data_IF_825121704721
#
_entry.id   IF_825121704721
#
_cell.length_a   1.000
_cell.length_b   1.000
_cell.length_c   1.000
_cell.angle_alpha   90.00
_cell.angle_beta   90.00
_cell.angle_gamma   90.00
#
_symmetry.space_group_name_H-M   'P 1'
#
loop_
_entity.id
_entity.type
_entity.pdbx_description
1 polymer ?
#
# COMPACT_ATOMS: atom_id res chain seq x y z
N UNK A 1 -7.13 -15.67 3.43
CA UNK A 1 -6.66 -13.67 4.41
C UNK A 1 -8.32 -13.86 4.88
N UNK A 2 -8.54 -13.91 5.95
CA UNK A 2 -9.89 -12.63 6.18
C UNK A 2 -9.73 -11.15 6.10
N UNK A 3 -10.16 -10.57 5.36
CA UNK A 3 -10.75 -8.73 4.98
C UNK A 3 -10.89 -8.65 6.17
N UNK A 4 -10.29 -8.40 7.62
CA UNK A 4 -10.26 -8.30 8.95
C UNK A 4 -10.31 -6.18 8.61
N UNK A 5 -10.04 -5.98 7.18
CA UNK A 5 -10.13 -4.06 6.89
C UNK A 5 -11.32 -3.87 7.07
N UNK A 6 -11.81 -2.89 8.63
CA UNK A 6 -13.04 -1.95 8.58
C UNK A 6 -13.22 -1.92 7.07
N UNK A 7 -14.68 -1.80 7.10
CA UNK A 7 -15.35 -1.88 5.36
C UNK A 7 -15.17 -0.10 5.46
N UNK A 8 -14.67 0.85 6.36
CA UNK A 8 -14.74 2.17 6.30
C UNK A 8 -13.57 2.88 5.13
N UNK A 9 -12.71 2.45 4.58
CA UNK A 9 -12.17 2.91 3.70
C UNK A 9 -12.14 3.28 2.71
N UNK A 10 -11.34 4.39 2.19
CA UNK A 10 -11.92 5.15 1.34
C UNK A 10 -10.23 5.34 0.60
N UNK A 11 -10.13 5.20 -0.81
CA UNK A 11 -8.97 5.04 -1.58
C UNK A 11 -9.06 6.28 -2.52
N UNK A 12 -8.21 7.07 -2.49
CA UNK A 12 -7.58 7.98 -2.91
C UNK A 12 -6.81 8.36 -3.94
N UNK A 13 -6.97 8.53 -5.28
CA UNK A 13 -5.83 8.55 -6.38
C UNK A 13 -5.81 9.65 -7.36
N UNK A 14 -4.82 9.76 -8.08
CA UNK A 14 -4.52 10.38 -9.26
C UNK A 14 -5.27 9.50 -10.69
N UNK A 15 -6.35 10.23 -11.30
CA UNK A 15 -6.53 9.58 -12.09
C UNK A 15 -6.21 10.56 -13.60
N UNK A 16 -5.98 11.48 -12.98
CA UNK A 16 -5.17 12.30 -14.65
C UNK A 16 -4.51 13.94 -13.94
N UNK A 17 -4.21 14.58 -14.64
CA UNK A 17 -3.32 16.30 -14.60
C UNK A 17 -4.46 16.67 -13.63
N UNK A 18 -5.65 16.60 -13.72
CA UNK A 18 -6.59 17.69 -13.50
C UNK A 18 -7.25 17.33 -12.37
N UNK A 19 -7.43 15.87 -11.96
CA UNK A 19 -8.42 15.40 -11.34
C UNK A 19 -8.35 14.04 -10.38
N UNK A 20 -8.49 14.43 -8.91
CA UNK A 20 -8.44 13.05 -7.90
C UNK A 20 -9.84 11.86 -7.77
N UNK A 21 -9.37 10.86 -7.84
CA UNK A 21 -9.98 9.71 -7.83
C UNK A 21 -10.81 9.46 -6.72
N UNK A 22 -11.65 9.17 -6.02
CA UNK A 22 -12.42 8.41 -4.83
C UNK A 22 -12.90 7.41 -5.29
N UNK A 23 -12.17 6.16 -4.67
CA UNK A 23 -12.74 4.34 -4.39
C UNK A 23 -13.07 3.93 -3.38
N UNK A 24 -14.19 2.96 -3.11
CA UNK A 24 -14.71 2.61 -2.21
C UNK A 24 -13.49 1.11 -1.85
N UNK A 25 -12.93 1.12 -1.01
CA UNK A 25 -11.96 -0.31 -0.71
C UNK A 25 -11.06 -0.59 -1.78
N UNK A 26 -10.19 -1.21 -1.31
CA UNK A 26 -8.73 -1.49 -2.04
C UNK A 26 -8.64 -2.12 -3.72
N UNK A 27 -9.69 -2.89 -3.79
CA UNK A 27 -9.79 -3.57 -5.17
C UNK A 27 -11.40 -3.44 -6.08
N UNK A 28 -11.70 -2.02 -5.95
CA UNK A 28 -12.91 -1.90 -6.79
C UNK A 28 -12.84 -1.01 -7.35
N UNK A 29 -12.52 -0.87 -9.27
CA UNK A 29 -12.31 0.11 -9.63
C UNK A 29 -13.76 0.94 -10.25
N UNK A 30 -14.54 0.93 -9.37
CA UNK A 30 -15.84 2.19 -9.83
C UNK A 30 -15.48 3.16 -8.75
N UNK A 31 -15.52 4.38 -9.89
CA UNK A 31 -14.90 5.84 -9.21
C UNK A 31 -16.64 6.23 -8.29
N UNK A 32 -16.02 6.56 -7.29
CA UNK A 32 -17.09 6.57 -5.78
C UNK A 32 -17.43 8.38 -6.34
N UNK A 33 -16.42 9.03 -6.09
CA UNK A 33 -16.64 10.31 -6.66
C UNK A 33 -15.26 11.24 -7.59
N UNK A 34 -15.17 12.32 -8.09
CA UNK A 34 -14.31 13.04 -8.07
C UNK A 34 -13.85 14.55 -7.54
N UNK A 35 -12.91 15.29 -7.93
CA UNK A 35 -12.51 16.50 -7.21
C UNK A 35 -11.43 16.79 -8.39
N UNK A 36 -12.08 18.14 -8.75
CA UNK A 36 -10.45 18.76 -9.62
C UNK A 36 -9.24 19.40 -8.02
N UNK A 37 -8.57 19.14 -9.14
CA UNK A 37 -7.10 19.70 -8.33
C UNK A 37 -7.16 20.51 -8.00
N UNK A 38 -7.53 21.93 -8.47
CA UNK A 38 -7.40 22.82 -8.15
C UNK A 38 -8.74 23.71 -7.29
N UNK A 39 -9.92 22.86 -7.28
CA UNK A 39 -10.13 22.82 -6.49
C UNK A 39 -10.11 22.19 -5.02
N UNK A 40 -9.55 21.17 -4.95
CA UNK A 40 -8.98 20.27 -3.84
C UNK A 40 -7.74 21.55 -2.80
N UNK A 41 -6.82 22.22 -3.45
CA UNK A 41 -5.89 22.64 -3.45
C UNK A 41 -6.77 24.25 -2.56
N UNK A 42 -7.97 24.93 -3.12
CA UNK A 42 -8.95 25.82 -2.22
C UNK A 42 -9.43 25.40 -0.83
N UNK A 43 -9.86 23.85 -0.42
CA UNK A 43 -10.47 23.84 0.21
C UNK A 43 -9.89 23.67 1.70
N UNK A 44 -10.34 24.08 3.02
CA UNK A 44 -9.13 24.31 4.40
C UNK A 44 -9.11 22.77 4.61
N UNK A 45 -8.70 22.06 5.36
CA UNK A 45 -8.56 20.71 6.13
C UNK A 45 -10.17 20.11 6.32
N UNK A 46 -11.28 20.95 7.35
CA UNK A 46 -12.29 20.42 7.19
C UNK A 46 -13.05 20.41 5.88
N UNK A 47 -12.80 21.45 5.30
CA UNK A 47 -13.89 21.08 4.10
C UNK A 47 -13.45 19.77 3.05
N UNK A 48 -12.28 19.23 2.82
CA UNK A 48 -11.87 18.28 2.47
C UNK A 48 -12.38 16.77 3.48
N UNK A 49 -12.22 17.35 4.64
CA UNK A 49 -12.49 15.76 5.30
C UNK A 49 -14.59 16.00 5.17
N UNK A 50 -15.17 16.93 5.34
CA UNK A 50 -16.48 16.83 5.10
C UNK A 50 -16.90 16.28 3.26
N UNK A 51 -16.06 16.64 2.66
CA UNK A 51 -16.02 16.51 1.37
C UNK A 51 -15.89 14.46 1.52
N UNK A 52 -14.70 14.03 2.06
CA UNK A 52 -14.55 12.22 1.94
C UNK A 52 -16.04 12.10 2.79
N UNK A 53 -16.28 12.26 3.69
CA UNK A 53 -17.25 12.01 4.62
C UNK A 53 -18.54 11.52 3.70
N UNK A 54 -18.64 12.79 2.54
CA UNK A 54 -20.19 13.10 2.35
C UNK A 54 -19.49 11.88 0.57
N UNK A 55 -18.70 11.66 0.69
CA UNK A 55 -18.19 10.69 -0.82
C UNK A 55 -18.19 9.57 -0.16
N UNK A 56 -17.88 9.14 1.37
CA UNK A 56 -18.38 7.70 1.89
C UNK A 56 -19.71 7.76 2.00
N UNK A 57 -20.71 8.64 2.34
CA UNK A 57 -22.18 8.29 1.90
C UNK A 57 -22.88 8.29 1.27
N UNK A 58 -22.25 8.05 0.00
CA UNK A 58 -23.41 8.16 -1.52
C UNK A 58 -22.71 6.52 -2.01
N UNK A 59 -22.02 6.05 -1.49
CA UNK A 59 -21.34 4.61 -1.68
C UNK A 59 -22.92 3.65 -1.65
N UNK A 60 -23.27 2.82 -2.73
CA UNK A 60 -24.27 2.48 -2.89
C UNK A 60 -24.26 1.41 -2.09
N UNK A 61 -25.67 0.89 -1.38
CA UNK A 61 -25.36 0.23 -0.41
C UNK A 61 -25.71 -1.11 -0.52
N UNK A 62 -26.11 -1.16 -1.83
CA UNK A 62 -26.01 -2.60 -2.87
C UNK A 62 -25.60 -3.27 -3.97
N UNK A 63 -24.32 -3.65 -3.22
CA UNK A 63 -23.74 -3.95 -3.96
C UNK A 63 -23.17 -5.70 -4.32
N UNK A 64 -23.30 -6.10 -5.43
CA UNK A 64 -23.31 -7.27 -5.30
C UNK A 64 -21.85 -8.05 -5.23
N UNK A 65 -21.04 -8.53 -3.93
CA UNK A 65 -19.62 -9.08 -3.78
C UNK A 65 -19.51 -10.11 -5.09
N UNK A 66 -20.44 -10.69 -5.08
CA UNK A 66 -19.93 -12.10 -6.32
C UNK A 66 -18.94 -11.79 -7.39
N UNK A 67 -18.65 -10.71 -7.98
CA UNK A 67 -18.08 -10.25 -8.89
C UNK A 67 -16.75 -10.08 -9.04
N UNK A 68 -15.98 -10.68 -7.41
CA UNK A 68 -14.67 -10.92 -7.37
C UNK A 68 -14.08 -12.04 -6.93
N UNK A 69 -13.48 -12.64 -7.66
CA UNK A 69 -13.10 -14.72 -7.22
C UNK A 69 -12.12 -14.28 -6.03
N UNK A 70 -11.09 -13.20 -5.74
CA UNK A 70 -10.22 -13.09 -5.04
C UNK A 70 -11.09 -12.37 -3.22
N UNK A 71 -12.08 -12.26 -3.51
CA UNK A 71 -12.50 -11.41 -1.97
C UNK A 71 -13.45 -12.98 -1.71
N UNK A 72 -12.42 -14.01 -0.84
CA UNK A 72 -13.01 -15.46 -0.54
C UNK A 72 -13.70 -14.34 0.97
N UNK A 73 -13.91 -13.57 1.02
CA UNK A 73 -15.21 -13.24 2.08
C UNK A 73 -16.31 -13.04 1.50
N UNK A 74 -16.97 -14.27 1.51
CA UNK A 74 -18.69 -13.80 1.52
C UNK A 74 -18.97 -12.98 2.62
N UNK A 75 -18.46 -11.98 2.56
CA UNK A 75 -19.21 -10.43 3.09
C UNK A 75 -20.60 -10.40 3.65
N UNK A 76 -21.29 -11.58 4.44
CA UNK A 76 -22.48 -11.15 5.10
C UNK A 76 -22.71 -9.58 5.09
N UNK A 77 -23.51 -8.78 4.77
CA UNK A 77 -23.70 -7.34 4.36
C UNK A 77 -22.90 -6.78 5.40
N UNK A 78 -21.91 -5.96 4.42
CA UNK A 78 -21.21 -5.05 5.37
C UNK A 78 -22.34 -3.88 6.08
N UNK A 79 -22.63 -4.19 7.08
CA UNK A 79 -23.48 -2.90 8.09
C UNK A 79 -22.72 -1.51 8.12
N UNK A 80 -23.07 -0.78 7.02
CA UNK A 80 -22.51 0.27 6.74
C UNK A 80 -23.75 1.37 8.16
N UNK A 81 -22.96 0.72 9.29
CA UNK A 81 -23.61 2.15 10.28
C UNK A 81 -22.61 3.23 10.71
N UNK A 82 -21.92 3.32 10.40
CA UNK A 82 -20.79 4.46 10.33
C UNK A 82 -20.90 5.86 9.68
N UNK A 83 -20.60 7.06 10.57
CA UNK A 83 -21.46 8.22 9.33
C UNK A 83 -19.84 9.15 9.20
N UNK A 84 -18.60 8.20 9.03
CA UNK A 84 -17.52 9.24 8.85
C UNK A 84 -16.46 7.66 8.24
N UNK A 85 -15.50 8.32 7.68
CA UNK A 85 -14.38 7.92 7.11
C UNK A 85 -12.85 7.61 7.95
N UNK A 86 -13.08 6.17 7.88
CA UNK A 86 -12.20 5.88 9.55
C UNK A 86 -10.50 5.54 9.21
N UNK A 87 -10.92 4.74 7.62
CA UNK A 87 -9.47 4.59 7.28
C UNK A 87 -9.48 5.20 6.11
N UNK A 88 -8.22 5.88 5.37
CA UNK A 88 -8.28 6.71 4.47
C UNK A 88 -6.43 6.02 3.62
N UNK A 89 -7.19 5.56 2.36
CA UNK A 89 -5.50 4.96 1.72
C UNK A 89 -5.39 6.29 0.69
N UNK A 90 -4.05 6.67 0.69
CA UNK A 90 -3.56 7.78 -0.32
C UNK A 90 -2.44 7.10 -1.28
N UNK A 91 -2.90 7.03 -2.52
CA UNK A 91 -2.77 6.45 -3.83
C UNK A 91 -2.04 7.32 -4.54
N UNK A 92 -2.02 8.53 -4.54
CA UNK A 92 -1.47 9.61 -5.87
C UNK A 92 -0.40 9.70 -6.30
N UNK A 93 0.83 9.15 -5.15
CA UNK A 93 2.12 9.09 -5.43
C UNK A 93 2.11 8.00 -6.89
N UNK A 94 2.97 8.56 -7.72
CA UNK A 94 2.87 7.43 -8.83
C UNK A 94 4.47 6.89 -9.27
N UNK A 95 5.24 7.94 -8.81
CA UNK A 95 6.92 7.27 -9.16
C UNK A 95 7.50 6.65 -8.23
N UNK A 96 8.23 5.63 -9.01
CA UNK A 96 9.17 4.99 -8.52
C UNK A 96 10.54 4.90 -8.74
N UNK A 97 11.11 4.33 -8.00
CA UNK A 97 12.93 4.11 -8.24
C UNK A 97 13.44 3.18 -8.95
N UNK A 98 12.54 2.10 -8.97
CA UNK A 98 12.15 0.94 -9.84
C UNK A 98 11.33 0.51 -10.81
N UNK A 99 11.49 -0.53 -11.64
CA UNK A 99 10.50 -0.73 -13.09
C UNK A 99 9.88 -2.35 -12.40
N UNK A 100 9.44 -3.08 -11.84
CA UNK A 100 8.93 -4.24 -11.81
C UNK A 100 8.30 -4.39 -13.45
N UNK A 101 8.61 -5.61 -13.36
CA UNK A 101 8.13 -6.36 -14.57
C UNK A 101 6.88 -6.29 -14.31
N UNK A 102 6.25 -6.67 -13.00
CA UNK A 102 4.50 -6.77 -12.68
C UNK A 102 3.56 -5.36 -12.79
N UNK A 103 4.73 -3.91 -12.65
CA UNK A 103 3.91 -2.99 -12.21
C UNK A 103 3.38 -2.81 -12.87
N UNK A 104 1.71 -2.19 -12.82
CA UNK A 104 0.96 -1.76 -14.00
C UNK A 104 1.17 -0.18 -14.18
N UNK A 105 1.81 0.53 -13.38
CA UNK A 105 2.56 1.65 -13.36
C UNK A 105 3.64 1.84 -14.38
N UNK A 106 4.28 0.96 -14.56
CA UNK A 106 5.61 0.91 -15.40
C UNK A 106 5.50 1.77 -16.82
N UNK A 107 4.39 1.65 -17.69
CA UNK A 107 3.90 2.04 -18.66
C UNK A 107 2.76 2.67 -19.03
N UNK A 108 2.68 3.60 -17.68
CA UNK A 108 1.67 4.34 -17.89
C UNK A 108 2.53 5.70 -17.85
N UNK A 109 1.99 6.87 -18.82
CA UNK A 109 2.47 8.52 -18.80
C UNK A 109 1.99 9.10 -17.27
N UNK A 110 2.90 9.18 -17.01
CA UNK A 110 2.46 10.20 -15.12
C UNK A 110 1.93 11.24 -15.77
N UNK A 111 0.45 11.83 -15.35
CA UNK A 111 -0.03 12.94 -15.49
C UNK A 111 0.39 14.42 -14.76
N UNK A 112 1.60 13.95 -13.78
CA UNK A 112 2.08 15.14 -13.11
C UNK A 112 3.44 15.01 -13.04
N UNK A 113 4.37 16.05 -13.09
CA UNK A 113 5.36 15.59 -12.61
C UNK A 113 5.62 15.06 -11.55
N UNK A 114 6.97 14.98 -11.19
CA UNK A 114 7.75 14.68 -10.00
C UNK A 114 7.12 15.84 -8.65
N UNK A 115 7.41 16.69 -9.21
CA UNK A 115 7.42 17.77 -8.02
C UNK A 115 6.19 17.86 -7.85
N UNK A 116 4.95 18.06 -8.79
CA UNK A 116 3.40 18.44 -8.80
C UNK A 116 3.25 17.41 -7.89
N UNK A 117 3.42 15.86 -8.46
CA UNK A 117 2.63 14.64 -7.81
C UNK A 117 3.14 15.00 -6.45
N UNK A 118 4.52 14.82 -6.18
CA UNK A 118 4.93 15.02 -4.80
C UNK A 118 3.85 16.47 -3.58
N UNK A 119 3.73 17.13 -4.46
CA UNK A 119 2.80 18.38 -3.60
C UNK A 119 1.87 17.91 -3.32
N UNK A 120 0.99 17.23 -4.50
CA UNK A 120 0.05 16.65 -4.41
C UNK A 120 -0.41 15.58 -2.77
N UNK A 121 0.41 15.05 -2.96
CA UNK A 121 0.69 13.63 -1.92
C UNK A 121 0.26 14.33 -0.81
N UNK A 122 1.78 15.25 -0.52
CA UNK A 122 1.78 15.73 1.07
C UNK A 122 0.45 16.98 1.60
N UNK A 123 0.35 16.95 0.31
CA UNK A 123 -0.96 18.12 0.78
C UNK A 123 -1.54 17.33 1.01
N UNK A 124 -2.41 16.28 0.58
CA UNK A 124 -3.87 15.22 0.87
C UNK A 124 -3.62 14.65 2.25
N UNK A 125 -1.79 14.13 2.88
CA UNK A 125 -1.41 13.72 3.92
C UNK A 125 -1.95 14.77 4.94
N UNK A 126 -1.31 15.94 4.85
CA UNK A 126 -1.52 17.01 5.53
C UNK A 126 -3.29 17.76 5.59
N UNK A 127 -3.82 17.79 4.80
CA UNK A 127 -5.42 17.69 5.04
C UNK A 127 -6.17 16.43 5.60
N UNK A 128 -6.01 15.31 5.85
CA UNK A 128 -6.56 14.44 6.91
C UNK A 128 -6.19 14.25 8.12
N UNK A 129 -4.85 15.10 8.20
CA UNK A 129 -3.82 14.98 10.00
C UNK A 129 -5.40 15.65 10.61
N UNK A 130 -5.08 15.24 11.81
CA UNK A 130 -5.99 15.85 12.94
C UNK A 130 -6.98 14.82 12.93
N UNK A 131 -7.69 14.51 12.37
CA UNK A 131 -8.82 13.50 12.11
C UNK A 131 -9.18 12.25 12.43
N UNK A 132 -8.13 12.18 13.77
CA UNK A 132 -8.18 10.99 14.67
C UNK A 132 -9.07 9.56 13.85
N UNK A 133 -7.88 9.12 12.63
CA UNK A 133 -8.46 8.39 11.73
C UNK A 133 -7.74 6.95 12.32
N UNK A 134 -8.48 5.73 12.00
CA UNK A 134 -7.72 4.45 12.54
C UNK A 134 -6.15 4.16 11.90
N UNK A 135 -6.84 4.19 10.67
CA UNK A 135 -5.67 3.87 9.27
C UNK A 135 -5.18 5.10 8.46
N UNK A 136 -4.21 4.95 8.55
CA UNK A 136 -3.44 5.99 6.97
C UNK A 136 -2.87 5.05 6.28
N UNK A 137 -3.05 4.64 4.88
CA UNK A 137 -2.40 3.57 4.39
C UNK A 137 -1.70 4.62 3.07
N UNK A 138 -0.23 4.62 2.64
CA UNK A 138 0.39 5.08 1.45
C UNK A 138 0.29 3.94 0.65
N UNK A 139 0.23 3.90 -0.71
CA UNK A 139 0.18 2.24 -1.16
C UNK A 139 0.61 2.22 -2.39
N UNK A 140 1.28 1.25 -2.82
CA UNK A 140 2.04 1.17 -3.81
C UNK A 140 1.78 1.48 -5.57
N UNK A 141 1.41 2.51 -5.50
CA UNK A 141 1.08 3.21 -6.90
C UNK A 141 2.29 3.81 -7.02
N UNK A 142 3.63 3.93 -6.04
CA UNK A 142 4.59 4.43 -6.52
C UNK A 142 5.67 4.15 -5.21
N UNK A 143 6.82 4.76 -4.84
CA UNK A 143 7.89 4.96 -3.82
C UNK A 143 7.76 5.75 -2.59
N UNK A 144 7.13 5.87 -1.58
CA UNK A 144 6.99 7.04 -1.08
C UNK A 144 8.37 7.26 -0.06
N UNK A 145 9.33 7.04 -0.57
CA UNK A 145 10.71 7.27 0.18
C UNK A 145 11.41 7.41 -1.18
N UNK A 146 10.84 7.78 -2.05
CA UNK A 146 11.40 8.38 -3.18
C UNK A 146 11.60 9.63 -3.11
N UNK A 147 10.68 10.55 -2.00
CA UNK A 147 11.01 11.84 -1.26
C UNK A 147 10.98 11.14 0.57
N UNK A 148 12.22 10.61 0.58
CA UNK A 148 12.52 10.18 2.12
C UNK A 148 12.61 10.86 3.44
N UNK A 149 13.24 12.06 2.57
CA UNK A 149 13.25 13.48 3.72
C UNK A 149 12.01 14.13 4.56
N UNK A 150 10.85 14.01 3.45
CA UNK A 150 9.66 14.82 3.47
C UNK A 150 9.25 13.66 3.96
N UNK A 151 9.12 12.10 3.85
CA UNK A 151 8.36 11.06 4.39
C UNK A 151 8.48 11.06 5.95
N UNK A 152 9.86 10.79 6.06
CA UNK A 152 10.58 10.98 7.47
C UNK A 152 9.91 11.87 8.27
N UNK A 153 10.11 13.42 7.70
CA UNK A 153 9.88 14.59 8.59
C UNK A 153 8.40 14.77 8.15
N UNK A 154 7.34 14.50 7.90
CA UNK A 154 5.88 14.20 7.72
C UNK A 154 5.35 13.04 9.02
N UNK A 155 6.22 11.77 9.29
CA UNK A 155 6.12 10.83 10.45
C UNK A 155 6.75 11.44 11.26
N UNK A 156 7.72 11.96 11.38
CA UNK A 156 7.91 12.55 12.87
C UNK A 156 7.16 13.44 13.64
N UNK A 157 6.66 14.63 12.18
CA UNK A 157 5.26 15.29 12.92
C UNK A 157 3.76 14.78 13.32
N UNK A 158 4.06 13.32 13.00
CA UNK A 158 2.24 13.04 13.47
C UNK A 158 2.15 12.12 14.99
N UNK A 159 1.09 12.36 15.29
CA UNK A 159 0.44 12.29 16.78
C UNK A 159 -0.65 11.70 16.49
N UNK A 160 -0.87 10.81 17.59
CA UNK A 160 -1.96 9.65 18.33
C UNK A 160 -3.41 10.47 17.68
N UNK A 161 -3.32 11.76 17.89
CA UNK A 161 -4.68 12.39 17.41
C UNK A 161 -4.76 12.15 15.63
N UNK A 162 -3.92 12.18 15.01
CA UNK A 162 -4.05 12.00 13.49
C UNK A 162 -4.64 10.45 13.06
N UNK A 163 -3.83 9.77 13.45
CA UNK A 163 -4.24 7.66 13.23
C UNK A 163 -3.65 7.45 14.33
N UNK A 164 -4.35 6.09 14.61
CA UNK A 164 -3.62 5.13 15.46
C UNK A 164 -3.05 3.85 14.49
N UNK A 165 -3.19 3.60 13.46
CA UNK A 165 -1.98 2.89 12.11
C UNK A 165 -1.64 3.76 11.18
N UNK A 166 -0.72 3.86 10.80
CA UNK A 166 0.15 4.20 9.76
C UNK A 166 0.89 3.64 8.94
N UNK A 167 0.45 3.02 7.88
CA UNK A 167 0.70 1.74 6.96
C UNK A 167 1.71 2.19 6.24
N UNK A 168 2.60 1.79 5.73
CA UNK A 168 3.42 2.21 4.27
C UNK A 168 4.07 0.83 3.66
N UNK A 169 3.44 1.05 2.04
CA UNK A 169 3.93 -0.08 1.20
C UNK A 169 5.17 0.22 0.43
N UNK A 170 6.15 -0.11 0.69
CA UNK A 170 7.66 0.12 0.05
C UNK A 170 8.46 -0.90 -0.44
N UNK A 171 9.09 -0.63 -1.81
CA UNK A 171 10.10 -1.75 -2.31
C UNK A 171 11.25 -1.87 -1.16
N UNK A 172 11.39 -1.18 -0.22
CA UNK A 172 12.52 -0.88 1.18
C UNK A 172 14.37 -0.74 0.13
N UNK A 173 13.69 -0.18 -1.28
CA UNK A 173 15.21 -0.40 -1.73
C UNK A 173 16.37 1.37 -1.28
N UNK A 174 15.76 2.29 -0.26
CA UNK A 174 15.94 3.91 -0.35
C UNK A 174 15.94 3.99 1.29
N UNK A 175 15.42 2.96 2.21
CA UNK A 175 15.78 2.94 3.69
C UNK A 175 16.94 2.28 4.11
N UNK A 176 17.79 2.83 4.97
CA UNK A 176 18.30 2.31 5.74
C UNK A 176 18.23 1.38 7.02
N UNK A 177 18.44 0.81 8.05
CA UNK A 177 18.72 0.11 9.49
C UNK A 177 18.01 1.60 10.19
N UNK A 178 19.21 3.06 10.17
CA UNK A 178 18.79 4.04 11.07
C UNK A 178 17.18 4.86 10.81
N UNK A 179 16.74 4.66 9.13
CA UNK A 179 15.63 5.27 9.05
C UNK A 179 14.41 4.44 9.16
N UNK A 180 14.72 2.94 9.48
CA UNK A 180 14.14 2.22 10.67
C UNK A 180 13.84 2.22 11.84
N UNK A 181 15.01 2.06 12.28
CA UNK A 181 14.95 2.76 14.08
C UNK A 181 14.09 3.95 14.37
N UNK A 182 14.90 5.06 13.64
CA UNK A 182 13.82 6.46 13.82
C UNK A 182 12.77 6.16 13.63
N UNK A 183 12.24 5.53 12.82
CA UNK A 183 10.27 5.04 12.79
C UNK A 183 10.07 4.60 14.11
N UNK A 184 10.72 3.26 14.37
CA UNK A 184 10.78 2.83 15.74
C UNK A 184 10.41 3.99 16.54
N UNK A 185 11.28 4.76 16.38
CA UNK A 185 11.22 5.44 18.21
C UNK A 185 10.05 6.25 18.13
N UNK A 186 9.43 7.16 16.62
CA UNK A 186 8.61 7.76 16.70
C UNK A 186 7.16 7.02 16.92
N UNK A 187 7.20 5.75 16.94
CA UNK A 187 5.95 4.61 17.32
C UNK A 187 6.06 4.62 18.98
N UNK A 188 7.16 4.61 19.65
CA UNK A 188 7.14 4.72 20.89
C UNK A 188 6.96 5.71 21.49
N UNK A 189 7.23 6.97 20.81
CA UNK A 189 6.84 8.52 21.22
C UNK A 189 5.70 8.47 21.48
N UNK A 190 5.10 8.08 20.18
CA UNK A 190 3.72 8.60 19.84
C UNK A 190 2.24 7.53 20.13
N UNK A 191 2.73 6.05 20.30
CA UNK A 191 1.96 5.77 20.75
C UNK A 191 1.47 5.24 19.11
N UNK A 192 1.23 5.78 17.78
CA UNK A 192 0.56 5.33 16.23
C UNK A 192 1.54 4.18 16.33
N UNK A 193 0.51 3.21 15.84
CA UNK A 193 1.44 1.16 14.99
C UNK A 193 2.06 2.17 13.89
N UNK A 194 3.28 2.28 13.63
CA UNK A 194 3.61 2.21 12.54
C UNK A 194 3.96 0.85 11.56
N UNK A 195 3.42 0.44 10.61
CA UNK A 195 3.70 -0.72 10.00
C UNK A 195 4.29 -0.82 8.54
N UNK A 196 4.99 -1.78 7.83
CA UNK A 196 5.42 -1.87 6.81
C UNK A 196 4.92 -3.46 5.85
N UNK A 197 4.18 -2.63 4.74
CA UNK A 197 4.82 -4.18 3.77
C UNK A 197 5.42 -3.66 2.60
N UNK A 198 6.49 -4.66 3.03
CA UNK A 198 7.83 -4.46 2.26
C UNK A 198 7.43 -5.62 0.84
N UNK A 199 7.82 -4.61 -0.38
CA UNK A 199 7.66 -6.04 -1.84
C UNK A 199 8.87 -6.54 -1.82
N UNK A 200 8.79 -8.12 -1.85
CA UNK A 200 10.25 -8.49 -2.09
C UNK A 200 9.28 -10.00 -3.00
N UNK A 201 9.58 -10.19 -4.17
CA UNK A 201 9.17 -10.79 -5.33
C UNK A 201 10.30 -12.11 -6.18
N UNK A 202 11.44 -12.44 -4.57
CA UNK A 202 12.81 -12.60 -5.25
C UNK A 202 13.09 -13.45 -3.67
N UNK A 203 13.62 -14.38 -3.82
CA UNK A 203 14.71 -15.37 -2.97
C UNK A 203 16.31 -14.94 -3.47
N UNK A 204 16.39 -14.89 -4.77
CA UNK A 204 17.38 -14.59 -5.43
C UNK A 204 17.90 -13.27 -6.02
N UNK A 205 19.41 -12.52 -5.76
CA UNK A 205 19.64 -11.54 -6.11
C UNK A 205 19.49 -11.82 -7.82
N UNK A 206 19.28 -12.79 -8.73
CA UNK A 206 19.46 -13.18 -10.08
C UNK A 206 17.86 -12.81 -10.54
N UNK A 207 16.71 -13.01 -9.47
CA UNK A 207 15.67 -13.47 -10.23
C UNK A 207 15.00 -11.64 -9.69
N UNK A 208 15.39 -11.28 -8.35
CA UNK A 208 15.12 -10.10 -7.91
C UNK A 208 15.23 -9.08 -9.16
N UNK A 209 16.66 -9.50 -9.67
CA UNK A 209 17.13 -8.30 -10.09
C UNK A 209 16.59 -7.95 -12.11
N UNK A 210 15.97 -9.51 -12.28
CA UNK A 210 14.78 -10.02 -13.51
C UNK A 210 13.56 -9.30 -13.01
N UNK A 211 12.70 -9.51 -11.76
CA UNK A 211 11.59 -8.90 -11.65
C UNK A 211 11.48 -7.70 -11.13
N UNK A 212 12.45 -7.24 -10.65
CA UNK A 212 12.22 -5.78 -9.80
C UNK A 212 12.60 -4.83 -10.69
N UNK A 213 13.89 -4.96 -11.62
CA UNK A 213 14.87 -4.60 -12.62
C UNK A 213 15.88 -3.82 -12.05
N UNK A 214 16.14 -4.24 -10.61
CA UNK A 214 16.95 -3.32 -9.68
C UNK A 214 18.16 -4.69 -8.93
N UNK A 215 19.35 -4.16 -8.74
CA UNK A 215 20.31 -4.87 -8.18
C UNK A 215 20.40 -4.91 -6.30
N UNK A 216 19.43 -4.80 -5.96
CA UNK A 216 19.60 -3.50 -4.47
C UNK A 216 18.82 -4.97 -3.34
N UNK A 217 18.89 -6.27 -4.13
CA UNK A 217 18.36 -7.58 -3.43
C UNK A 217 18.62 -7.55 -1.75
N UNK A 218 20.17 -7.50 -1.91
CA UNK A 218 20.82 -7.54 -0.07
C UNK A 218 20.22 -6.43 0.75
N UNK A 219 20.35 -5.28 0.08
CA UNK A 219 19.47 -4.02 0.61
C UNK A 219 18.20 -4.03 1.61
N UNK A 220 17.66 -4.66 0.58
CA UNK A 220 15.97 -4.98 0.61
C UNK A 220 15.70 -5.89 1.66
N UNK A 221 16.32 -7.00 1.64
CA UNK A 221 16.61 -8.35 2.42
C UNK A 221 17.11 -8.01 3.94
N UNK A 222 18.16 -6.87 3.92
CA UNK A 222 18.61 -6.51 5.29
C UNK A 222 17.12 -5.27 5.87
N UNK A 223 16.92 -4.73 4.89
CA UNK A 223 15.85 -3.76 5.61
C UNK A 223 14.44 -4.58 6.10
N UNK A 224 13.68 -5.62 5.56
CA UNK A 224 12.96 -6.50 5.59
C UNK A 224 13.20 -7.05 6.85
N UNK A 225 14.15 -7.03 7.28
CA UNK A 225 14.93 -8.04 8.54
C UNK A 225 14.74 -7.28 9.56
N UNK A 226 15.33 -5.89 9.07
CA UNK A 226 15.36 -4.76 10.42
C UNK A 226 13.90 -4.31 10.54
N UNK A 227 12.89 -4.33 10.06
CA UNK A 227 11.75 -3.64 10.07
C UNK A 227 10.78 -5.03 10.90
N UNK A 228 11.64 -6.46 10.38
CA UNK A 228 10.93 -7.62 11.32
C UNK A 228 11.75 -7.67 12.80
N UNK A 229 13.20 -6.85 12.52
CA UNK A 229 13.56 -6.90 14.25
C UNK A 229 12.64 -5.64 14.99
N UNK A 230 12.39 -4.89 14.66
CA UNK A 230 12.16 -3.54 15.25
C UNK A 230 10.24 -3.49 15.48
N UNK A 231 10.25 -4.52 15.06
CA UNK A 231 8.24 -5.24 15.28
C UNK A 231 7.84 -4.27 14.61
N UNK A 232 7.98 -3.77 13.13
CA UNK A 232 7.60 -2.90 12.12
C UNK A 232 6.76 -3.37 10.96
N UNK A 233 7.65 -4.54 10.44
CA UNK A 233 7.12 -5.49 9.54
C UNK A 233 5.54 -5.94 9.73
N UNK A 234 4.42 -5.52 8.90
CA UNK A 234 3.29 -5.96 8.37
C UNK A 234 3.42 -7.04 7.89
N UNK A 235 4.15 -7.49 6.30
CA UNK A 235 4.36 -8.59 5.99
C UNK A 235 5.29 -8.07 4.66
N UNK A 236 5.95 -9.10 4.22
CA UNK A 236 6.45 -9.32 2.85
C UNK A 236 5.69 -9.71 2.10
N UNK A 237 5.49 -9.57 0.99
CA UNK A 237 4.83 -9.62 -0.25
C UNK A 237 5.50 -9.96 -2.04
N UNK A 238 5.18 -11.23 -1.93
CA UNK A 238 5.71 -12.07 -3.27
C UNK A 238 4.47 -11.87 -4.08
N UNK A 239 4.91 -11.14 -5.14
CA UNK A 239 4.02 -11.28 -6.27
C UNK A 239 4.26 -12.39 -7.09
N UNK A 240 3.71 -13.31 -7.40
CA UNK A 240 4.21 -14.10 -8.19
C UNK A 240 3.97 -13.90 -9.73
N UNK A 241 4.48 -14.10 -10.48
CA UNK A 241 4.61 -14.05 -11.88
C UNK A 241 5.67 -15.02 -12.71
N UNK A 242 5.89 -15.18 -13.84
CA UNK A 242 6.38 -16.15 -14.53
C UNK A 242 7.73 -16.00 -14.59
N UNK A 243 8.42 -14.83 -14.35
CA UNK A 243 9.66 -14.81 -13.83
C UNK A 243 10.21 -15.61 -12.47
N UNK A 244 9.48 -15.70 -10.96
CA UNK A 244 9.16 -15.90 -10.45
C UNK A 244 8.65 -17.19 -10.11
N UNK A 245 7.68 -17.71 -10.33
CA UNK A 245 6.67 -18.72 -9.83
C UNK A 245 7.57 -20.08 -9.34
N UNK A 246 8.82 -20.10 -9.64
CA UNK A 246 9.94 -21.29 -9.42
C UNK A 246 10.39 -21.49 -7.85
N UNK A 247 10.39 -20.32 -7.73
CA UNK A 247 10.53 -19.45 -6.54
C UNK A 247 9.86 -19.99 -5.15
N UNK A 248 8.49 -20.26 -5.11
CA UNK A 248 7.84 -20.29 -4.43
C UNK A 248 7.90 -21.39 -3.19
N UNK A 249 8.25 -22.41 -3.90
CA UNK A 249 8.67 -23.28 -2.89
C UNK A 249 9.47 -23.01 -2.15
N UNK A 250 11.01 -22.43 -2.42
CA UNK A 250 11.80 -22.03 -1.27
C UNK A 250 11.66 -20.90 -0.76
N UNK A 251 10.20 -20.28 -0.77
CA UNK A 251 9.70 -18.68 -0.38
C UNK A 251 9.79 -18.37 1.42
N UNK A 252 9.14 -19.04 1.87
CA UNK A 252 9.06 -19.60 3.36
C UNK A 252 10.82 -20.15 3.98
N UNK A 253 10.94 -20.85 3.18
CA UNK A 253 12.61 -21.36 4.21
C UNK A 253 13.62 -20.25 4.00
N UNK A 254 13.46 -19.59 2.51
CA UNK A 254 14.80 -18.50 2.43
C UNK A 254 14.19 -17.62 3.82
N UNK A 255 12.87 -16.42 3.78
CA UNK A 255 12.67 -16.00 5.52
C UNK A 255 12.95 -16.43 6.54
N UNK A 256 12.75 -18.06 7.01
CA UNK A 256 13.02 -18.49 8.26
C UNK A 256 14.75 -18.55 7.95
N UNK A 257 15.30 -18.36 7.59
CA UNK A 257 16.56 -18.54 7.51
C UNK A 257 16.93 -17.27 7.58
N UNK A 258 16.40 -16.07 7.17
CA UNK A 258 16.59 -14.92 7.03
C UNK A 258 16.29 -14.19 8.75
N UNK A 259 15.25 -15.14 9.65
CA UNK A 259 15.07 -14.63 10.86
C UNK A 259 13.47 -14.46 10.65
N UNK A 260 12.93 -14.31 9.91
CA UNK A 260 11.19 -13.97 9.78
C UNK A 260 10.39 -15.32 9.83
N UNK A 261 10.49 -15.73 11.13
CA UNK A 261 9.74 -17.23 11.45
C UNK A 261 8.35 -17.01 11.33
N UNK A 262 7.59 -16.22 11.30
CA UNK A 262 6.18 -16.11 11.25
C UNK A 262 5.81 -16.16 10.27
N UNK A 263 5.17 -17.02 9.66
CA UNK A 263 4.57 -17.29 7.94
C UNK A 263 3.22 -16.65 8.29
N UNK A 264 2.69 -15.89 8.60
CA UNK A 264 1.44 -14.82 8.87
C UNK A 264 1.63 -13.43 8.17
N UNK A 265 3.34 -13.15 8.68
CA UNK A 265 4.26 -12.18 7.76
C UNK A 265 4.64 -12.31 6.18
N UNK A 266 4.56 -13.40 5.86
CA UNK A 266 4.73 -13.72 4.19
C UNK A 266 3.70 -14.46 3.37
N UNK A 267 3.45 -13.04 2.57
CA UNK A 267 2.71 -13.28 1.93
C UNK A 267 2.51 -13.30 0.68
N UNK A 268 1.86 -14.43 -0.33
CA UNK A 268 1.93 -14.69 -1.61
C UNK A 268 0.39 -14.07 -2.22
N UNK A 269 0.61 -13.09 -3.35
CA UNK A 269 -0.78 -12.45 -4.37
C UNK A 269 -0.01 -12.61 -5.51
N UNK A 270 -0.77 -13.63 -6.61
CA UNK A 270 -0.46 -13.58 -7.57
C UNK A 270 -0.44 -11.95 -8.52
N UNK A 271 0.30 -11.67 -9.90
CA UNK A 271 -0.09 -10.83 -10.51
C UNK A 271 -1.56 -10.19 -10.78
N UNK A 272 -1.42 -9.26 -11.12
CA UNK A 272 -2.77 -8.53 -11.53
C UNK A 272 -3.30 -8.26 -12.80
N UNK A 273 -4.49 -8.76 -13.72
CA UNK A 273 -4.48 -8.64 -15.24
C UNK A 273 -5.10 -9.69 -15.88
N UNK A 274 -4.63 -9.80 -17.25
CA UNK A 274 -4.69 -10.70 -17.70
C UNK A 274 -3.30 -11.89 -17.58
N UNK A 275 -2.22 -11.35 -17.14
CA UNK A 275 -1.01 -12.43 -16.83
C UNK A 275 -1.32 -13.18 -15.56
N UNK A 276 -2.87 -12.79 -15.11
CA UNK A 276 -2.93 -13.48 -13.51
C UNK A 276 -3.37 -15.38 -14.01
N UNK A 277 -4.18 -15.40 -14.92
CA UNK A 277 -4.78 -16.88 -15.76
C UNK A 277 -3.84 -17.98 -15.45
N UNK A 278 -2.72 -17.42 -16.44
CA UNK A 278 -1.94 -18.72 -16.69
C UNK A 278 -0.72 -18.48 -15.27
N UNK A 279 -0.77 -17.48 -14.11
CA UNK A 279 -0.12 -18.06 -12.98
C UNK A 279 -0.60 -18.53 -11.96
N UNK A 280 -2.45 -18.92 -12.42
CA UNK A 280 -3.13 -19.47 -11.08
C UNK A 280 -3.18 -20.88 -11.61
N UNK A 281 -2.94 -21.36 -12.97
CA UNK A 281 -2.74 -22.49 -13.54
C UNK A 281 -2.04 -23.59 -12.94
N UNK A 282 -0.71 -22.79 -12.97
CA UNK A 282 0.50 -23.69 -12.63
C UNK A 282 0.29 -24.57 -11.09
N UNK A 283 1.18 -25.50 -11.31
CA UNK A 283 0.91 -26.15 -10.00
C UNK A 283 1.66 -25.72 -8.71
N UNK A 284 3.26 -25.35 -8.86
CA UNK A 284 3.55 -24.04 -8.05
C UNK A 284 2.23 -22.84 -7.43
N UNK A 285 1.64 -22.69 -7.89
CA UNK A 285 0.81 -21.56 -7.45
C UNK A 285 -0.53 -22.41 -6.60
N UNK A 286 -0.74 -23.28 -7.18
CA UNK A 286 -1.77 -24.70 -6.62
C UNK A 286 -1.27 -25.00 -5.19
N UNK A 287 -0.35 -25.65 -5.28
CA UNK A 287 0.69 -25.81 -3.66
C UNK A 287 0.70 -24.46 -2.69
N UNK A 288 1.28 -23.51 -3.41
CA UNK A 288 1.88 -22.49 -2.65
C UNK A 288 1.71 -21.38 -2.39
N UNK A 289 0.40 -20.55 -3.06
CA UNK A 289 0.29 -19.66 -3.80
C UNK A 289 -0.80 -19.18 -2.99
N UNK A 290 -1.67 -19.95 -1.72
CA UNK A 290 -2.70 -19.59 -0.67
C UNK A 290 -2.13 -19.21 0.51
#
# INVERSE_FOLDING_TARGET
MKCDQDTRSLRICLLDNKTIGFFHCCFKYEICNTLAIDEFYKMTNTEFMNFLNETYKIMPQNHDYTVYPYCKTKLKKCIYNDKYVANVVVDVFQYCNIKCHFCLLTDLAHPLTLTENRKLYFEILNKIKGNNLNVITTTGAGEPFLCKKETLDYIKNLTINDCKYFLIVTNATLLTEEDIEEIYDVKNKTGIEFRFIASCSAITPKTYKKVHCNNKFDTVVNNIKAMYKFGLLDFVNFVAEENNIHELYNYRNFWHNNGITDDKKLVISAVHGNKNKDILDTEEWKLYGN
#
